data_IF_561019427398
#
_entry.id   IF_561019427398
#
_cell.length_a   1.000
_cell.length_b   1.000
_cell.length_c   1.000
_cell.angle_alpha   90.00
_cell.angle_beta   90.00
_cell.angle_gamma   90.00
#
_symmetry.space_group_name_H-M   'P 1'
#
loop_
_entity.id
_entity.type
_entity.pdbx_description
1 polymer ?
#
# COMPACT_ATOMS: atom_id res chain seq x y z
N UNK A 1 19.94 -6.38 -9.11
CA UNK A 1 18.89 -5.92 -8.62
C UNK A 1 18.67 -6.21 -7.18
N UNK A 2 18.51 -5.45 -6.19
CA UNK A 2 18.59 -6.48 -4.78
C UNK A 2 17.45 -6.29 -4.25
N UNK A 3 16.95 -6.93 -3.68
CA UNK A 3 15.88 -7.24 -2.90
C UNK A 3 15.22 -5.88 -1.98
N UNK A 4 14.10 -5.27 -2.33
CA UNK A 4 13.77 -4.03 -1.57
C UNK A 4 13.10 -4.48 -0.10
N UNK A 5 13.76 -4.13 0.78
CA UNK A 5 13.50 -4.41 2.08
C UNK A 5 12.98 -3.30 2.58
N UNK A 6 11.83 -3.67 3.44
CA UNK A 6 10.57 -2.26 3.93
C UNK A 6 10.98 -2.89 5.45
N UNK A 7 11.27 -1.66 6.29
CA UNK A 7 11.27 -2.00 7.34
C UNK A 7 10.15 -1.24 8.27
N UNK A 8 9.38 -2.01 9.48
CA UNK A 8 8.70 -1.98 9.98
C UNK A 8 8.80 -1.62 11.25
N UNK A 9 8.22 -0.62 12.23
CA UNK A 9 8.00 -0.56 13.97
C UNK A 9 6.65 -0.38 14.48
N UNK A 10 6.60 -1.64 15.13
CA UNK A 10 5.13 -1.78 16.15
C UNK A 10 5.46 -1.91 17.60
N UNK A 11 4.70 -1.12 18.19
CA UNK A 11 4.78 -1.77 19.59
C UNK A 11 3.51 -2.54 20.16
N UNK A 12 2.58 -2.94 19.03
CA UNK A 12 1.97 -4.34 18.95
C UNK A 12 1.74 -5.80 18.46
N UNK A 13 2.71 -5.42 17.20
CA UNK A 13 2.76 -6.38 16.69
C UNK A 13 3.77 -7.73 17.05
N UNK A 14 3.34 -9.09 16.78
CA UNK A 14 4.23 -10.30 17.23
C UNK A 14 4.52 -10.43 15.49
N UNK A 15 5.95 -10.36 15.61
CA UNK A 15 6.19 -11.07 13.73
C UNK A 15 5.96 -12.22 13.18
N UNK A 16 5.61 -13.19 14.17
CA UNK A 16 4.94 -14.61 13.56
C UNK A 16 3.71 -14.51 13.42
N UNK A 17 2.67 -13.75 13.63
CA UNK A 17 1.24 -13.90 12.95
C UNK A 17 1.20 -13.55 11.88
N UNK A 18 0.87 -14.80 11.08
CA UNK A 18 0.19 -13.85 9.84
C UNK A 18 -0.75 -14.62 9.46
N UNK A 19 -1.42 -14.02 8.70
CA UNK A 19 -2.56 -14.32 8.14
C UNK A 19 -3.08 -14.73 6.48
N UNK A 20 -3.74 -15.55 5.98
CA UNK A 20 -3.63 -16.03 4.55
C UNK A 20 -4.66 -14.99 4.08
N UNK A 21 -3.67 -14.85 2.76
CA UNK A 21 -4.57 -12.85 2.05
C UNK A 21 -4.62 -14.03 0.54
N UNK A 22 -5.74 -13.91 -0.36
CA UNK A 22 -5.80 -13.94 -1.57
C UNK A 22 -5.06 -12.45 -2.61
N UNK A 23 -4.09 -12.63 -2.92
CA UNK A 23 -3.16 -11.87 -3.81
C UNK A 23 -3.72 -12.11 -5.13
N UNK A 24 -3.59 -10.99 -6.26
CA UNK A 24 -3.36 -11.21 -7.60
C UNK A 24 -1.96 -10.93 -8.09
N UNK A 25 -1.32 -11.91 -9.00
CA UNK A 25 -0.15 -11.80 -9.35
C UNK A 25 0.02 -10.61 -10.48
N UNK A 26 1.37 -10.21 -9.77
CA UNK A 26 1.72 -8.61 -10.29
C UNK A 26 1.46 -8.34 -12.08
N UNK A 27 1.81 -7.33 -12.12
CA UNK A 27 2.17 -7.27 -13.69
C UNK A 27 3.52 -7.37 -14.30
N UNK A 28 4.06 -7.39 -15.17
CA UNK A 28 5.08 -8.17 -15.57
C UNK A 28 6.23 -7.00 -15.71
N UNK A 29 5.24 -5.56 -15.60
CA UNK A 29 6.29 -4.25 -15.41
C UNK A 29 6.32 -3.57 -14.07
N UNK A 30 6.21 -4.57 -12.80
CA UNK A 30 6.41 -4.10 -11.21
C UNK A 30 7.59 -4.21 -11.06
N UNK A 31 8.25 -3.67 -10.37
CA UNK A 31 9.21 -3.13 -9.85
C UNK A 31 10.26 -4.75 -9.59
N UNK A 32 9.57 -5.52 -8.59
CA UNK A 32 9.65 -7.12 -8.48
C UNK A 32 9.09 -7.34 -9.02
N UNK A 33 8.27 -7.71 -10.17
CA UNK A 33 7.48 -8.63 -10.86
C UNK A 33 8.58 -10.17 -11.38
N UNK A 34 10.29 -9.71 -11.55
CA UNK A 34 10.78 -11.29 -11.81
C UNK A 34 10.82 -12.36 -10.52
N UNK A 35 10.55 -11.50 -9.44
CA UNK A 35 10.47 -12.12 -8.22
C UNK A 35 9.58 -13.09 -7.73
N UNK A 36 8.97 -12.00 -7.91
CA UNK A 36 7.33 -12.20 -7.01
C UNK A 36 6.65 -13.21 -8.07
N UNK A 37 6.39 -13.39 -9.16
CA UNK A 37 5.93 -13.92 -10.09
C UNK A 37 6.76 -15.54 -10.09
N UNK A 38 7.75 -15.86 -10.02
CA UNK A 38 7.84 -17.25 -9.42
C UNK A 38 6.97 -17.66 -8.52
N UNK A 39 6.80 -16.90 -7.09
CA UNK A 39 6.03 -17.74 -6.60
C UNK A 39 4.14 -18.02 -6.82
N UNK A 40 4.18 -16.60 -8.02
CA UNK A 40 2.86 -17.43 -8.24
C UNK A 40 2.85 -18.35 -9.45
N UNK A 41 4.06 -18.73 -9.90
CA UNK A 41 4.05 -19.85 -10.75
C UNK A 41 2.73 -19.34 -12.58
N UNK A 42 2.05 -19.85 -12.60
CA UNK A 42 0.97 -19.70 -13.45
C UNK A 42 -0.07 -19.47 -12.89
N UNK A 43 -0.40 -19.48 -11.57
CA UNK A 43 -1.93 -19.02 -10.94
C UNK A 43 -1.99 -17.44 -11.13
N UNK A 44 -2.77 -16.84 -11.75
CA UNK A 44 -3.35 -15.54 -11.73
C UNK A 44 -3.58 -14.87 -10.76
N UNK A 45 -4.22 -15.58 -9.23
CA UNK A 45 -4.49 -15.33 -7.80
C UNK A 45 -3.74 -16.64 -7.25
N UNK A 46 -3.46 -16.06 -6.03
CA UNK A 46 -2.66 -16.81 -5.12
C UNK A 46 -3.09 -16.46 -3.69
N UNK A 47 -3.36 -17.52 -2.65
CA UNK A 47 -3.11 -17.33 -1.47
C UNK A 47 -1.84 -17.27 -0.70
N UNK A 48 -1.38 -16.32 0.10
CA UNK A 48 -0.45 -16.21 0.79
C UNK A 48 -0.43 -15.84 1.73
N UNK A 49 0.29 -16.00 2.70
CA UNK A 49 0.45 -16.03 4.10
C UNK A 49 1.57 -14.75 4.59
N UNK A 50 0.87 -14.05 4.94
CA UNK A 50 2.12 -12.25 5.08
C UNK A 50 1.64 -12.09 6.32
N UNK A 51 3.20 -11.33 7.27
CA UNK A 51 2.51 -10.77 8.13
C UNK A 51 1.06 -9.94 8.45
N UNK A 52 0.42 -10.14 9.63
CA UNK A 52 -0.51 -9.43 10.15
C UNK A 52 -0.23 -8.32 10.20
N UNK A 53 0.71 -7.32 10.71
CA UNK A 53 0.81 -5.88 10.95
C UNK A 53 1.02 -5.33 9.49
N UNK A 54 1.57 -5.96 8.21
CA UNK A 54 2.11 -5.47 7.13
C UNK A 54 0.68 -5.62 6.19
N UNK A 55 -0.79 -6.49 6.76
CA UNK A 55 -1.96 -6.60 6.61
C UNK A 55 -2.49 -5.45 7.06
N UNK A 56 -2.57 -5.39 8.25
CA UNK A 56 -2.95 -3.88 9.09
C UNK A 56 -2.68 -2.80 8.58
N UNK A 57 -1.44 -2.20 8.62
CA UNK A 57 -1.02 -1.30 7.81
C UNK A 57 -1.78 -0.85 6.34
N UNK A 58 -1.08 -1.78 5.47
CA UNK A 58 -2.02 -1.78 4.19
C UNK A 58 -3.59 -1.49 4.11
N UNK A 59 -4.21 -1.98 4.89
CA UNK A 59 -5.96 -1.73 5.07
C UNK A 59 -6.06 0.02 5.60
N UNK A 60 -5.06 0.31 6.51
CA UNK A 60 -5.53 1.58 7.50
C UNK A 60 -4.71 2.32 7.20
N UNK A 61 -3.53 2.52 6.25
CA UNK A 61 -2.48 4.04 6.22
C UNK A 61 -3.06 4.71 5.36
N UNK A 62 -3.93 4.47 4.98
CA UNK A 62 -4.03 6.00 3.44
C UNK A 62 -5.34 6.63 3.69
N UNK A 63 -6.32 6.26 5.41
CA UNK A 63 -6.73 7.80 6.00
C UNK A 63 -6.49 8.74 5.51
N UNK A 64 -5.49 9.37 5.49
CA UNK A 64 -5.20 11.33 4.66
C UNK A 64 -5.16 10.97 3.88
N UNK A 65 -4.62 10.06 2.94
CA UNK A 65 -4.73 10.41 1.25
C UNK A 65 -6.20 10.22 0.80
N UNK A 66 -6.76 9.22 1.26
CA UNK A 66 -8.59 9.45 0.62
C UNK A 66 -9.08 11.07 1.01
N UNK A 67 -9.21 11.56 2.73
CA UNK A 67 -10.17 12.47 2.58
C UNK A 67 -8.76 13.85 1.67
N UNK A 68 -7.53 13.92 1.93
CA UNK A 68 -6.99 14.79 0.64
C UNK A 68 -7.45 14.42 -1.07
N UNK A 69 -7.40 13.20 -1.37
CA UNK A 69 -7.95 12.80 -2.29
C UNK A 69 -9.50 13.53 -2.97
N UNK A 70 -9.83 13.05 -2.09
CA UNK A 70 -11.63 13.64 -1.92
C UNK A 70 -11.91 14.98 -1.72
N UNK A 71 -11.18 16.08 -1.14
CA UNK A 71 -10.63 17.00 -1.06
C UNK A 71 -10.49 17.61 -2.01
N UNK A 72 -9.34 17.22 -2.90
CA UNK A 72 -8.74 17.84 -4.23
C UNK A 72 -9.91 17.54 -5.31
N UNK A 73 -10.87 16.79 -5.12
CA UNK A 73 -11.89 15.96 -6.39
C UNK A 73 -12.54 16.86 -6.11
N UNK A 74 -13.17 17.44 -4.95
CA UNK A 74 -14.32 18.38 -4.62
C UNK A 74 -14.21 19.75 -3.96
N UNK A 75 -12.78 20.53 -5.01
CA UNK A 75 -12.22 21.64 -4.32
C UNK A 75 -12.87 22.51 -4.90
N UNK A 76 -13.65 23.57 -3.69
CA UNK A 76 -13.97 24.53 -3.94
C UNK A 76 -13.09 26.10 -4.17
N UNK A 77 -11.74 25.62 -4.09
CA UNK A 77 -10.73 26.76 -4.08
C UNK A 77 -10.60 27.05 -4.77
N UNK A 78 -10.49 28.72 -4.70
CA UNK A 78 -10.59 29.78 -5.77
C UNK A 78 -8.97 30.29 -6.21
N UNK A 79 -8.49 30.13 -7.26
CA UNK A 79 -7.03 31.24 -7.86
C UNK A 79 -6.99 32.07 -6.67
N UNK A 80 -5.78 32.36 -5.77
CA UNK A 80 -5.35 33.91 -5.28
C UNK A 80 -4.19 34.32 -5.39
N UNK A 81 -3.70 35.39 -5.37
CA UNK A 81 -2.71 35.87 -5.28
C UNK A 81 -2.07 36.41 -3.87
N UNK A 82 -2.65 35.89 -2.78
CA UNK A 82 -2.37 36.42 -1.55
C UNK A 82 -2.33 34.90 -0.66
N UNK A 83 -1.15 34.77 -0.32
CA UNK A 83 -0.67 33.82 1.08
C UNK A 83 -1.81 33.66 2.27
N UNK A 84 -2.24 34.46 2.38
CA UNK A 84 -3.11 34.77 3.97
C UNK A 84 -4.88 34.42 3.54
N UNK A 85 -4.89 33.60 2.50
CA UNK A 85 -6.69 33.24 1.64
C UNK A 85 -6.77 32.06 1.14
N UNK A 86 -5.64 31.30 2.07
CA UNK A 86 -7.16 29.73 2.51
C UNK A 86 -7.85 30.22 3.15
N UNK A 87 -8.30 28.63 4.08
CA UNK A 87 -8.74 29.17 5.49
C UNK A 87 -7.38 28.99 5.98
#
# INVERSE_FOLDING_TARGET
KDAQVVLFASTVARPEETVKRERKRPAKTSTNAKCIRLVFGDLAVKVLSIPVFINLYNHFMNGVDRFDQSTSYYSTLRAKRKTWKPL
#
